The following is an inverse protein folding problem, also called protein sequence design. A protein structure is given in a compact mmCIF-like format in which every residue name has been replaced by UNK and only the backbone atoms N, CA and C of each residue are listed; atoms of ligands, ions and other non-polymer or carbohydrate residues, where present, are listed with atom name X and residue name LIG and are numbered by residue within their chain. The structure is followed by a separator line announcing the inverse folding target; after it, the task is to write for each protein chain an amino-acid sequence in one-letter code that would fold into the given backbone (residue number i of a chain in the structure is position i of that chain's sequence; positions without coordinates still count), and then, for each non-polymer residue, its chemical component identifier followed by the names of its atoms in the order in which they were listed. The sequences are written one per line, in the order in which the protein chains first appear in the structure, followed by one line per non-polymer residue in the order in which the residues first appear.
data_IF_358093184439
#
_entry.id   IF_358093184439
#
_cell.length_a   1.000
_cell.length_b   1.000
_cell.length_c   1.000
_cell.angle_alpha   90.00
_cell.angle_beta   90.00
_cell.angle_gamma   90.00
#
_symmetry.space_group_name_H-M   'P 1'
#
loop_
_entity.id
_entity.type
_entity.pdbx_description
1 polymer ?
#
# COMPACT_ATOMS: atom_id res chain seq x y z
N UNK A 1 28.96 -65.72 -31.57
CA UNK A 1 28.50 -64.22 -31.79
C UNK A 1 29.79 -64.25 -32.37
N UNK A 2 29.46 -63.20 -33.68
CA UNK A 2 30.70 -62.99 -34.93
C UNK A 2 31.66 -61.87 -33.79
N UNK A 3 32.68 -62.02 -33.49
CA UNK A 3 34.14 -61.61 -32.83
C UNK A 3 34.85 -60.52 -33.95
N UNK A 4 34.29 -59.67 -33.55
CA UNK A 4 34.76 -58.55 -34.82
C UNK A 4 35.42 -57.84 -34.24
N UNK A 5 36.64 -57.47 -35.14
CA UNK A 5 38.22 -57.58 -33.76
C UNK A 5 38.39 -55.60 -34.49
N UNK A 6 37.68 -55.35 -35.49
CA UNK A 6 37.97 -53.49 -35.80
C UNK A 6 36.82 -52.72 -35.42
N UNK A 7 35.26 -53.52 -34.59
CA UNK A 7 34.56 -52.77 -33.76
C UNK A 7 34.28 -53.21 -32.76
N UNK A 8 34.86 -52.72 -31.72
CA UNK A 8 34.28 -53.31 -29.86
C UNK A 8 32.90 -52.99 -29.81
N UNK A 9 31.90 -53.66 -29.95
CA UNK A 9 30.52 -53.71 -29.64
C UNK A 9 30.09 -53.72 -28.31
N UNK A 10 30.24 -54.67 -27.32
CA UNK A 10 30.85 -54.28 -26.17
C UNK A 10 31.34 -53.77 -25.00
N UNK A 11 32.44 -53.01 -25.69
CA UNK A 11 32.71 -51.48 -25.14
C UNK A 11 31.91 -50.65 -25.35
N UNK A 12 31.47 -50.43 -27.09
CA UNK A 12 30.55 -49.06 -26.97
C UNK A 12 29.10 -49.30 -26.68
N UNK A 13 28.67 -50.29 -26.42
CA UNK A 13 27.65 -50.54 -25.05
C UNK A 13 27.73 -50.17 -23.49
N UNK A 14 29.11 -50.73 -23.12
CA UNK A 14 29.25 -50.09 -21.85
C UNK A 14 29.60 -48.88 -21.94
N UNK A 15 30.58 -48.63 -22.61
CA UNK A 15 30.60 -46.67 -22.77
C UNK A 15 29.23 -45.86 -22.75
N UNK A 16 28.26 -46.13 -23.52
CA UNK A 16 27.10 -45.36 -23.59
C UNK A 16 26.21 -45.79 -22.20
N UNK A 17 26.01 -46.27 -21.70
CA UNK A 17 25.71 -47.51 -20.04
C UNK A 17 26.28 -46.10 -19.35
N UNK A 18 27.36 -46.06 -19.67
CA UNK A 18 28.36 -45.64 -18.40
C UNK A 18 28.45 -44.13 -18.60
N UNK A 19 28.11 -43.84 -19.64
CA UNK A 19 27.75 -41.95 -20.06
C UNK A 19 26.40 -41.63 -19.24
N UNK A 20 25.50 -42.91 -19.55
CA UNK A 20 24.27 -42.65 -18.90
C UNK A 20 24.08 -42.80 -17.90
N UNK A 21 24.71 -43.36 -16.88
CA UNK A 21 24.85 -43.35 -15.70
C UNK A 21 25.64 -42.11 -14.92
N UNK A 22 26.43 -41.45 -15.37
CA UNK A 22 27.13 -40.82 -14.83
C UNK A 22 26.33 -39.68 -15.26
N UNK A 23 25.51 -39.61 -16.21
CA UNK A 23 24.61 -38.35 -16.05
C UNK A 23 23.75 -37.90 -15.29
N UNK A 24 23.43 -39.12 -15.26
CA UNK A 24 21.98 -39.61 -14.55
C UNK A 24 22.55 -38.96 -12.79
N UNK A 25 23.62 -39.75 -12.33
CA UNK A 25 24.62 -39.47 -11.01
C UNK A 25 24.55 -37.73 -10.96
N UNK A 26 25.36 -37.24 -11.80
CA UNK A 26 25.26 -35.91 -12.08
C UNK A 26 23.66 -34.89 -11.61
N UNK A 27 22.59 -35.16 -12.38
CA UNK A 27 20.90 -34.71 -12.83
C UNK A 27 20.84 -34.87 -10.81
N UNK A 28 20.92 -36.74 -10.20
CA UNK A 28 20.83 -36.33 -9.02
C UNK A 28 21.09 -35.27 -7.90
N UNK A 29 22.71 -34.96 -8.12
CA UNK A 29 23.60 -34.83 -7.39
C UNK A 29 22.93 -33.47 -7.48
N UNK A 30 22.88 -31.97 -8.37
CA UNK A 30 22.29 -31.18 -8.71
C UNK A 30 20.87 -31.05 -8.06
N UNK A 31 19.72 -32.32 -8.07
CA UNK A 31 18.84 -31.94 -7.07
C UNK A 31 19.32 -31.94 -5.63
N UNK A 32 20.13 -33.19 -5.34
CA UNK A 32 20.47 -33.08 -4.01
C UNK A 32 20.75 -31.44 -3.51
N UNK A 33 21.93 -30.73 -4.30
CA UNK A 33 22.33 -29.75 -3.93
C UNK A 33 21.66 -28.58 -3.99
N UNK A 34 20.62 -28.45 -4.83
CA UNK A 34 19.50 -27.25 -4.70
C UNK A 34 18.52 -27.92 -3.83
N UNK A 35 18.40 -29.28 -3.17
CA UNK A 35 16.83 -29.62 -2.47
C UNK A 35 15.87 -29.17 -3.16
N UNK A 36 16.03 -29.09 -4.48
CA UNK A 36 14.81 -28.98 -5.19
C UNK A 36 14.46 -29.87 -6.77
N UNK A 37 13.18 -30.80 -6.64
CA UNK A 37 12.75 -32.03 -7.88
C UNK A 37 13.17 -31.28 -8.88
N UNK A 38 12.55 -30.47 -9.46
CA UNK A 38 12.82 -29.30 -10.98
C UNK A 38 14.34 -28.53 -10.58
N UNK A 39 15.20 -28.13 -11.14
CA UNK A 39 16.20 -27.47 -11.14
C UNK A 39 16.19 -27.47 -12.59
N UNK A 40 15.54 -27.99 -13.48
CA UNK A 40 15.82 -27.10 -14.80
C UNK A 40 13.72 -27.17 -15.27
N UNK A 41 13.93 -26.70 -16.51
CA UNK A 41 12.84 -26.62 -17.40
C UNK A 41 12.71 -27.52 -18.54
N UNK A 42 13.87 -28.76 -18.23
CA UNK A 42 13.99 -29.66 -19.33
C UNK A 42 13.26 -31.19 -18.22
N UNK A 43 14.06 -30.85 -16.95
CA UNK A 43 12.86 -31.53 -15.95
C UNK A 43 11.43 -32.10 -15.53
N UNK A 44 10.65 -30.47 -15.52
CA UNK A 44 9.55 -30.55 -15.88
C UNK A 44 8.80 -29.07 -15.81
N UNK A 45 8.20 -28.70 -16.90
CA UNK A 45 8.44 -26.90 -17.45
C UNK A 45 7.24 -26.73 -16.84
N UNK A 46 6.12 -28.04 -16.32
CA UNK A 46 4.96 -27.46 -16.17
C UNK A 46 4.73 -27.28 -14.33
N UNK A 47 5.43 -27.84 -13.84
CA UNK A 47 5.46 -27.76 -12.68
C UNK A 47 6.53 -26.28 -11.89
N UNK A 48 7.80 -26.26 -13.03
CA UNK A 48 8.31 -25.20 -12.76
C UNK A 48 7.78 -23.84 -13.03
N UNK A 49 6.63 -23.88 -13.96
CA UNK A 49 5.91 -22.26 -14.37
C UNK A 49 4.70 -22.34 -13.25
N UNK A 50 4.35 -23.55 -12.48
CA UNK A 50 3.26 -23.46 -11.73
C UNK A 50 4.09 -22.88 -10.36
N UNK A 51 5.19 -23.86 -10.25
CA UNK A 51 6.25 -22.94 -8.92
C UNK A 51 6.52 -21.36 -8.99
N UNK A 52 6.84 -20.95 -10.17
CA UNK A 52 7.33 -19.58 -10.13
C UNK A 52 6.20 -18.84 -9.47
N UNK A 53 4.95 -18.96 -10.52
CA UNK A 53 3.56 -18.12 -9.95
C UNK A 53 3.13 -18.13 -8.82
N UNK A 54 3.41 -19.52 -8.42
CA UNK A 54 3.26 -19.48 -6.69
C UNK A 54 4.22 -18.88 -5.79
N UNK A 55 5.72 -18.60 -6.16
CA UNK A 55 5.98 -18.07 -5.59
C UNK A 55 6.17 -16.26 -5.84
N UNK A 56 5.74 -16.35 -7.13
CA UNK A 56 5.75 -14.48 -7.42
C UNK A 56 4.33 -14.06 -6.14
N UNK A 57 3.29 -15.55 -6.30
CA UNK A 57 2.21 -15.04 -5.18
C UNK A 57 2.50 -15.04 -4.04
N UNK A 58 3.38 -15.45 -3.45
CA UNK A 58 3.96 -15.39 -1.89
C UNK A 58 4.56 -14.51 -1.71
N UNK A 59 5.16 -13.81 -3.06
CA UNK A 59 5.97 -12.04 -2.33
C UNK A 59 4.97 -11.67 -2.31
N UNK A 60 3.54 -11.36 -3.11
CA UNK A 60 2.89 -10.84 -2.85
C UNK A 60 1.92 -10.71 -1.98
N UNK A 61 1.82 -12.10 -1.77
CA UNK A 61 0.85 -12.11 -0.10
C UNK A 61 1.70 -11.55 0.81
N UNK A 62 2.89 -11.92 1.13
CA UNK A 62 3.95 -10.79 1.92
C UNK A 62 4.10 -9.56 1.82
N UNK A 63 3.87 -8.86 1.04
CA UNK A 63 3.89 -7.55 1.05
C UNK A 63 2.78 -6.74 1.65
N UNK A 64 1.38 -7.95 1.50
CA UNK A 64 0.16 -7.72 1.55
C UNK A 64 -0.16 -7.78 2.76
N UNK A 65 0.28 -8.47 3.81
CA UNK A 65 0.47 -8.90 4.93
C UNK A 65 1.28 -7.67 6.16
N UNK A 66 2.26 -7.15 5.06
CA UNK A 66 3.13 -5.75 5.45
C UNK A 66 2.33 -4.37 5.32
N UNK A 67 1.52 -4.32 4.29
CA UNK A 67 0.47 -3.59 3.91
C UNK A 67 -0.31 -3.06 5.39
N UNK A 68 -1.08 -4.74 5.24
CA UNK A 68 -2.24 -4.75 6.42
C UNK A 68 -1.49 -4.06 7.62
N UNK A 69 -0.42 -4.46 8.23
CA UNK A 69 0.38 -4.15 9.34
C UNK A 69 0.48 -2.64 9.43
N UNK A 70 1.12 -1.95 8.53
CA UNK A 70 1.01 -0.90 8.24
C UNK A 70 -0.69 0.17 8.06
N UNK A 71 -1.46 -0.73 7.66
CA UNK A 71 -2.55 0.06 7.80
C UNK A 71 -3.08 0.14 9.39
N UNK A 72 -3.15 -0.79 10.16
CA UNK A 72 -3.49 -1.29 11.06
C UNK A 72 -2.95 -0.33 12.25
N UNK A 73 -1.85 -0.30 11.88
CA UNK A 73 -1.02 1.22 12.78
C UNK A 73 -1.14 2.66 13.19
N UNK A 74 -1.44 2.66 11.17
CA UNK A 74 -2.19 3.71 11.20
C UNK A 74 -3.63 4.47 11.49
N UNK A 75 -4.37 3.36 11.87
CA UNK A 75 -5.40 3.22 12.17
C UNK A 75 -4.94 3.68 13.86
N UNK A 76 -4.67 2.55 14.41
CA UNK A 76 -4.03 2.97 16.38
C UNK A 76 -3.71 4.41 16.38
N UNK A 77 -3.14 4.74 15.57
CA UNK A 77 -2.78 6.46 15.75
C UNK A 77 -3.85 7.29 15.62
N UNK A 78 -4.58 7.24 14.72
CA UNK A 78 -5.81 8.05 14.45
C UNK A 78 -6.97 7.82 15.88
N UNK A 79 -7.19 6.35 16.24
CA UNK A 79 -7.44 6.34 17.38
C UNK A 79 -6.71 6.80 18.74
N UNK A 80 -6.12 6.86 18.89
CA UNK A 80 -5.31 7.49 19.89
C UNK A 80 -5.46 8.65 20.23
N UNK A 81 -5.31 9.40 18.99
CA UNK A 81 -5.66 11.14 18.57
C UNK A 81 -7.16 11.32 18.78
N UNK A 82 -8.50 10.52 18.35
CA UNK A 82 -9.50 10.61 18.52
C UNK A 82 -10.31 10.58 20.50
N UNK A 83 -9.18 9.02 20.93
CA UNK A 83 -9.53 8.88 22.13
C UNK A 83 -9.02 10.66 23.09
N UNK A 84 -8.34 11.01 22.66
CA UNK A 84 -7.77 12.48 23.40
C UNK A 84 -8.63 13.20 23.67
N UNK A 85 -9.02 13.68 22.14
CA UNK A 85 -10.17 14.58 21.56
C UNK A 85 -11.81 14.20 22.29
N UNK A 86 -11.79 12.76 22.48
CA UNK A 86 -12.99 12.40 23.96
C UNK A 86 -12.61 12.78 24.79
N UNK A 87 -11.52 12.92 25.46
CA UNK A 87 -11.29 13.76 26.99
C UNK A 87 -11.25 15.49 26.95
N UNK A 88 -11.00 15.46 25.98
CA UNK A 88 -11.36 17.27 25.83
C UNK A 88 -13.00 17.51 25.59
N UNK A 89 -13.22 16.62 25.25
CA UNK A 89 -15.04 16.86 24.58
C UNK A 89 -15.68 16.77 25.79
N UNK A 90 -15.15 15.91 26.75
CA UNK A 90 -15.64 15.42 27.87
C UNK A 90 -15.57 16.49 29.18
N UNK A 91 -14.40 17.00 28.95
CA UNK A 91 -14.13 17.87 29.79
C UNK A 91 -14.61 19.42 29.85
N UNK A 92 -14.48 19.40 28.03
CA UNK A 92 -15.71 21.04 27.60
C UNK A 92 -17.26 21.10 27.93
N UNK A 93 -17.60 19.62 28.14
CA UNK A 93 -18.84 19.23 28.87
C UNK A 93 -19.00 19.67 29.97
N UNK A 94 -17.86 19.16 30.77
CA UNK A 94 -18.53 19.85 32.14
C UNK A 94 -18.02 21.22 32.63
N UNK A 95 -17.73 21.80 31.96
CA UNK A 95 -17.50 23.22 31.59
C UNK A 95 -18.54 23.85 31.18
N UNK A 96 -19.27 23.69 30.29
CA UNK A 96 -20.93 24.12 29.35
C UNK A 96 -21.71 23.72 30.61
N UNK A 97 -21.92 22.95 31.63
CA UNK A 97 -22.67 22.44 32.48
C UNK A 97 -22.30 23.55 33.84
N UNK A 98 -20.94 23.94 34.03
CA UNK A 98 -20.74 24.59 35.19
C UNK A 98 -21.32 25.83 34.54
N UNK A 99 -20.80 26.46 33.66
CA UNK A 99 -21.01 28.09 33.42
C UNK A 99 -22.34 28.48 33.18
N UNK A 100 -23.30 27.45 32.66
CA UNK A 100 -24.92 26.88 32.45
C UNK A 100 -25.14 27.69 33.77
N UNK A 101 -24.79 26.87 34.93
CA UNK A 101 -25.40 27.40 36.47
C UNK A 101 -25.61 28.99 36.69
N UNK A 102 -26.61 29.25 37.35
CA UNK A 102 -27.11 30.26 37.27
C UNK A 102 -26.45 31.44 38.93
N UNK A 103 -26.00 30.98 39.88
CA UNK A 103 -24.78 31.29 40.07
C UNK A 103 -23.35 31.94 40.01
N UNK A 104 -23.28 31.71 38.88
CA UNK A 104 -21.98 32.15 38.81
C UNK A 104 -22.32 33.70 38.19
N UNK A 105 -21.18 34.71 38.15
CA UNK A 105 -21.29 35.53 37.34
C UNK A 105 -20.80 35.71 36.08
N UNK A 106 -20.66 36.87 35.20
CA UNK A 106 -19.93 36.94 34.30
C UNK A 106 -18.99 37.17 33.80
N UNK A 107 -18.13 37.73 34.61
CA UNK A 107 -16.98 37.49 34.88
C UNK A 107 -16.09 35.97 35.17
N UNK A 108 -17.01 35.37 35.88
CA UNK A 108 -16.42 34.14 36.31
C UNK A 108 -16.29 33.01 34.79
N UNK A 109 -17.40 33.20 34.67
CA UNK A 109 -18.04 32.61 32.51
C UNK A 109 -17.22 32.71 32.32
N UNK A 110 -16.47 34.43 31.72
CA UNK A 110 -15.74 34.47 30.51
C UNK A 110 -14.30 34.18 31.26
N UNK A 111 -14.05 33.64 32.51
CA UNK A 111 -12.68 32.80 33.00
C UNK A 111 -12.76 31.58 32.32
N UNK A 112 -13.90 30.78 32.72
CA UNK A 112 -14.56 29.90 32.02
C UNK A 112 -14.72 29.34 30.75
N UNK A 113 -14.79 30.09 30.18
CA UNK A 113 -14.59 30.17 28.58
C UNK A 113 -13.40 30.66 28.11
N UNK A 114 -12.52 30.65 29.08
CA UNK A 114 -11.10 31.30 28.21
C UNK A 114 -10.30 29.98 28.47
N UNK A 115 -10.54 28.60 29.54
CA UNK A 115 -10.04 27.36 29.25
C UNK A 115 -11.09 26.86 28.53
N UNK A 116 -12.21 26.98 28.19
CA UNK A 116 -13.19 26.24 27.21
C UNK A 116 -12.72 26.64 25.97
N UNK A 117 -11.88 27.73 25.30
CA UNK A 117 -11.16 27.77 23.72
C UNK A 117 -9.93 27.53 23.71
N UNK A 118 -9.61 27.49 24.73
CA UNK A 118 -8.06 26.34 25.54
C UNK A 118 -7.98 25.60 24.48
N UNK A 119 -9.82 24.73 25.07
CA UNK A 119 -9.53 23.39 24.81
C UNK A 119 -9.98 23.30 23.16
N UNK A 120 -10.58 23.90 22.46
CA UNK A 120 -11.24 23.93 21.09
C UNK A 120 -10.00 24.25 20.16
N UNK A 121 -8.94 24.91 20.55
CA UNK A 121 -7.40 25.34 19.96
C UNK A 121 -7.12 23.87 20.12
N UNK A 122 -6.87 23.28 21.32
CA UNK A 122 -6.32 22.15 21.73
C UNK A 122 -7.09 20.82 20.46
N UNK A 123 -7.92 21.10 20.48
CA UNK A 123 -8.77 19.87 19.30
C UNK A 123 -8.26 19.93 18.52
N UNK A 124 -8.10 21.66 17.38
CA UNK A 124 -7.50 21.65 16.42
C UNK A 124 -6.43 21.56 16.06
N UNK A 125 -4.86 21.62 17.10
CA UNK A 125 -4.35 21.44 17.25
C UNK A 125 -3.34 19.31 16.86
N UNK A 126 -4.21 18.79 18.07
CA UNK A 126 -4.41 17.74 17.51
C UNK A 126 -5.02 16.82 16.34
N UNK A 127 -5.64 17.44 15.76
CA UNK A 127 -6.81 17.12 14.30
C UNK A 127 -5.44 17.33 13.31
N UNK A 128 -4.79 18.83 13.38
CA UNK A 128 -4.33 19.23 12.47
C UNK A 128 -2.55 18.26 12.22
N UNK A 129 -2.01 18.07 13.62
CA UNK A 129 -0.51 17.56 13.84
C UNK A 129 -0.65 15.77 13.66
N UNK A 130 -2.06 14.81 14.09
CA UNK A 130 -1.84 13.89 13.99
C UNK A 130 -1.60 13.32 12.39
N UNK A 131 -0.64 12.73 11.89
CA UNK A 131 0.18 12.51 10.88
C UNK A 131 0.29 10.84 11.09
N UNK A 132 -0.11 10.25 9.78
CA UNK A 132 1.10 8.96 9.24
C UNK A 132 1.86 9.45 8.32
N UNK A 133 3.24 8.68 7.94
CA UNK A 133 3.97 9.11 6.86
C UNK A 133 3.95 10.13 6.22
N UNK A 134 3.21 11.42 6.79
CA UNK A 134 3.18 13.09 6.30
C UNK A 134 1.68 13.20 5.69
N UNK A 135 0.64 12.35 5.70
CA UNK A 135 -0.99 12.31 5.74
C UNK A 135 -1.68 12.62 6.74
N UNK A 136 -2.23 13.36 7.28
CA UNK A 136 -3.05 13.77 7.75
C UNK A 136 -4.17 13.13 8.41
N UNK A 137 -4.42 12.64 9.47
CA UNK A 137 -5.41 11.37 9.62
C UNK A 137 -6.90 11.51 10.06
N UNK A 138 -7.19 12.78 10.53
CA UNK A 138 -8.23 13.25 11.61
C UNK A 138 -8.55 14.61 10.90
N UNK A 139 -7.85 15.17 10.23
CA UNK A 139 -8.15 16.68 10.15
C UNK A 139 -9.04 16.49 8.87
N UNK A 140 -9.60 15.73 8.10
CA UNK A 140 -10.24 15.75 7.07
C UNK A 140 -9.32 15.80 5.70
N UNK A 141 -9.71 14.89 5.18
CA UNK A 141 -8.82 15.49 3.68
C UNK A 141 -10.61 16.32 2.84
N UNK A 142 -9.76 17.66 2.33
CA UNK A 142 -11.34 18.12 1.29
C UNK A 142 -11.22 17.55 0.59
N UNK A 143 -12.02 16.59 -0.22
CA UNK A 143 -11.94 16.01 -1.49
C UNK A 143 -12.46 16.92 -2.72
N UNK A 144 -11.64 17.42 -3.64
CA UNK A 144 -12.32 18.33 -4.24
C UNK A 144 -12.84 17.20 -6.05
N UNK A 145 -14.11 17.27 -5.75
CA UNK A 145 -14.70 16.87 -6.85
C UNK A 145 -14.65 17.46 -8.33
N UNK A 146 -14.05 17.37 -9.11
CA UNK A 146 -13.32 18.06 -10.19
C UNK A 146 -14.76 17.02 -11.04
N UNK A 147 -15.89 16.33 -11.44
CA UNK A 147 -16.56 16.24 -12.42
C UNK A 147 -17.68 17.56 -12.68
N UNK A 148 -17.49 18.18 -12.55
CA UNK A 148 -17.86 19.87 -12.89
C UNK A 148 -17.08 20.32 -13.56
N UNK A 149 -15.77 20.09 -13.19
CA UNK A 149 -14.15 21.48 -13.84
C UNK A 149 -14.02 20.02 -14.71
N UNK A 150 -14.80 20.21 -15.78
CA UNK A 150 -14.18 19.87 -16.80
C UNK A 150 -12.85 20.65 -17.91
N UNK A 151 -12.76 21.60 -18.07
CA UNK A 151 -11.64 22.22 -17.78
C UNK A 151 -10.07 22.12 -17.20
N UNK A 152 -9.92 21.19 -15.80
CA UNK A 152 -9.09 21.53 -15.20
C UNK A 152 -9.23 19.24 -14.46
N UNK A 153 -9.77 18.83 -15.62
CA UNK A 153 -10.20 17.42 -15.60
C UNK A 153 -8.50 16.45 -15.98
N UNK A 154 -8.77 15.43 -15.69
CA UNK A 154 -6.88 14.48 -15.95
C UNK A 154 -6.68 14.68 -17.23
N UNK A 155 -7.64 14.34 -18.40
CA UNK A 155 -7.40 14.64 -19.80
C UNK A 155 -7.15 15.99 -20.09
N UNK A 156 -7.41 17.24 -19.41
CA UNK A 156 -6.74 18.05 -19.32
C UNK A 156 -5.58 19.01 -18.55
N UNK A 157 -4.79 17.64 -17.60
CA UNK A 157 -3.59 18.26 -17.50
C UNK A 157 -3.51 18.67 -16.07
N UNK A 158 -4.31 18.49 -15.24
CA UNK A 158 -4.47 18.57 -14.14
C UNK A 158 -4.63 17.16 -13.47
N UNK A 159 -3.58 16.82 -12.54
CA UNK A 159 -3.49 15.23 -11.90
C UNK A 159 -4.09 15.17 -10.43
N UNK A 160 -4.16 16.32 -9.51
CA UNK A 160 -4.99 16.00 -8.57
C UNK A 160 -4.91 17.87 -7.86
N UNK A 161 -5.84 18.07 -6.92
CA UNK A 161 -5.61 19.36 -5.85
C UNK A 161 -5.73 19.02 -4.77
N UNK A 162 -4.65 18.96 -3.96
CA UNK A 162 -5.20 18.88 -2.52
C UNK A 162 -5.06 20.32 -1.99
N UNK A 163 -5.85 20.30 -0.84
CA UNK A 163 -5.55 21.20 -0.02
C UNK A 163 -5.20 20.96 1.59
N UNK A 164 -4.10 22.40 1.36
CA UNK A 164 -3.59 21.69 2.62
C UNK A 164 -3.73 22.86 3.93
N UNK A 165 -4.26 22.23 4.92
CA UNK A 165 -4.47 23.39 5.88
C UNK A 165 -5.97 23.27 6.47
N UNK A 166 -6.47 24.08 7.23
CA UNK A 166 -7.87 24.25 7.95
C UNK A 166 -8.85 25.02 6.71
N UNK A 167 -9.36 24.62 5.80
CA UNK A 167 -9.81 25.08 4.75
C UNK A 167 -11.88 25.53 5.17
N UNK A 168 -12.47 26.46 4.87
CA UNK A 168 -14.11 26.93 4.83
C UNK A 168 -14.59 26.05 3.91
N UNK A 169 -14.85 25.00 4.15
CA UNK A 169 -16.03 24.36 3.00
C UNK A 169 -17.14 25.39 2.81
N UNK A 170 -16.79 25.72 0.95
CA UNK A 170 -17.82 26.76 0.54
C UNK A 170 -18.33 25.84 -0.63
N UNK A 171 -19.55 25.94 -0.94
CA UNK A 171 -20.24 25.36 -1.77
C UNK A 171 -19.85 25.61 -3.38
N UNK A 172 -19.10 26.33 -3.26
CA UNK A 172 -18.66 26.66 -4.64
C UNK A 172 -16.99 27.58 -4.64
N UNK A 173 -16.08 26.47 -4.91
CA UNK A 173 -15.01 26.71 -5.32
C UNK A 173 -14.75 27.29 -6.44
N UNK A 174 -14.00 28.06 -7.31
CA UNK A 174 -13.74 28.04 -8.35
C UNK A 174 -11.92 28.20 -8.50
N UNK A 175 -11.73 27.38 -9.99
CA UNK A 175 -10.41 27.19 -10.39
C UNK A 175 -10.31 28.02 -11.69
N UNK A 176 -9.42 29.33 -11.95
CA UNK A 176 -8.61 29.71 -13.14
C UNK A 176 -7.29 29.65 -13.48
N UNK A 177 -6.92 29.64 -14.80
CA UNK A 177 -5.58 29.79 -15.33
C UNK A 177 -5.44 30.72 -15.96
N UNK A 178 -4.42 30.94 -16.51
CA UNK A 178 -4.75 32.48 -17.47
C UNK A 178 -3.45 32.53 -17.98
N UNK A 179 -2.98 32.77 -19.18
CA UNK A 179 -2.00 32.93 -20.15
C UNK A 179 -0.61 33.18 -19.32
N UNK A 180 -1.02 33.96 -18.08
CA UNK A 180 0.50 34.75 -17.64
C UNK A 180 1.09 33.38 -16.67
N UNK A 181 0.56 32.35 -16.54
CA UNK A 181 1.03 30.92 -15.93
C UNK A 181 0.25 30.95 -14.86
N UNK A 182 -0.57 31.75 -14.09
CA UNK A 182 -1.25 31.93 -12.69
C UNK A 182 -2.70 30.90 -12.71
N UNK A 183 -2.16 30.18 -11.39
CA UNK A 183 -3.28 29.44 -10.69
C UNK A 183 -3.71 30.37 -9.97
N UNK A 184 -5.22 30.38 -9.72
CA UNK A 184 -6.09 31.12 -9.09
C UNK A 184 -7.16 30.35 -8.56
N UNK A 185 -7.31 29.48 -7.25
CA UNK A 185 -8.34 28.94 -6.83
C UNK A 185 -8.68 29.61 -5.41
N UNK A 186 -10.21 30.06 -5.82
CA UNK A 186 -11.27 30.94 -4.91
C UNK A 186 -11.98 30.24 -3.99
N UNK A 187 -11.74 30.49 -2.98
CA UNK A 187 -13.10 29.50 -1.81
C UNK A 187 -13.55 30.66 -1.22
N UNK A 188 -14.21 29.76 -0.51
CA UNK A 188 -14.71 30.88 0.85
C UNK A 188 -13.99 31.55 1.63
N UNK A 189 -12.51 31.72 2.06
CA UNK A 189 -11.67 32.06 2.52
C UNK A 189 -10.82 33.18 1.68
N UNK A 190 -11.00 33.23 0.10
CA UNK A 190 -10.07 33.98 -0.48
C UNK A 190 -10.07 33.55 -1.98
N UNK A 191 -8.58 34.21 -2.72
CA UNK A 191 -8.59 33.71 -3.65
C UNK A 191 -7.03 33.24 -3.23
N UNK A 192 -6.56 32.04 -3.50
CA UNK A 192 -5.25 31.34 -3.77
C UNK A 192 -4.36 31.64 -4.79
N UNK A 193 -2.91 31.89 -5.20
CA UNK A 193 -2.88 31.94 -6.69
C UNK A 193 -1.17 31.69 -6.05
N UNK A 194 -1.09 30.37 -7.45
CA UNK A 194 -0.02 29.73 -7.49
C UNK A 194 0.90 30.30 -8.86
N UNK A 195 1.73 30.20 -9.12
CA UNK A 195 2.18 30.50 -10.29
C UNK A 195 2.96 29.30 -10.90
N UNK A 196 3.05 29.25 -12.58
CA UNK A 196 4.31 28.44 -12.99
C UNK A 196 5.35 29.63 -13.33
N UNK A 197 6.38 29.45 -13.17
CA UNK A 197 7.41 30.36 -14.21
C UNK A 197 7.83 30.24 -15.40
N UNK A 198 6.68 30.92 -16.16
CA UNK A 198 7.03 30.58 -17.40
C UNK A 198 8.14 30.95 -18.26
N UNK A 199 9.52 30.85 -17.55
CA UNK A 199 10.24 30.74 -17.97
C UNK A 199 10.97 29.72 -19.11
N UNK A 200 10.70 28.32 -18.38
CA UNK A 200 11.15 27.14 -19.16
C UNK A 200 9.91 26.67 -19.77
N UNK A 201 9.01 26.74 -20.05
CA UNK A 201 7.63 26.07 -20.43
C UNK A 201 6.75 26.78 -21.95
N UNK A 202 7.49 27.68 -22.55
CA UNK A 202 6.67 28.37 -23.70
C UNK A 202 6.29 26.92 -24.59
N UNK A 203 4.91 26.55 -24.47
CA UNK A 203 4.35 25.39 -25.43
C UNK A 203 4.90 24.05 -25.22
N UNK A 204 5.53 23.85 -24.07
CA UNK A 204 5.70 22.61 -23.90
C UNK A 204 5.19 21.80 -23.15
N UNK A 205 4.63 20.52 -22.98
CA UNK A 205 4.04 19.83 -21.97
C UNK A 205 4.89 19.98 -20.16
N UNK A 206 3.81 19.76 -19.22
CA UNK A 206 4.82 19.59 -18.00
C UNK A 206 5.04 18.23 -17.80
N UNK A 207 6.02 18.02 -17.03
CA UNK A 207 6.21 16.53 -16.47
C UNK A 207 5.43 16.20 -15.47
N UNK A 208 4.93 14.85 -15.54
CA UNK A 208 3.90 14.48 -14.73
C UNK A 208 4.70 14.36 -13.24
N UNK A 209 3.78 14.89 -12.13
CA UNK A 209 4.24 15.11 -10.79
C UNK A 209 4.74 16.62 -10.84
N UNK A 210 4.16 17.82 -11.34
CA UNK A 210 4.54 18.40 -11.38
C UNK A 210 3.36 19.51 -10.46
N UNK A 211 4.23 20.02 -9.26
CA UNK A 211 2.82 20.64 -8.19
C UNK A 211 3.40 22.53 -8.21
N UNK A 212 1.93 22.79 -8.29
CA UNK A 212 2.11 24.07 -8.57
C UNK A 212 1.41 24.57 -6.46
N UNK A 213 1.83 25.22 -5.93
CA UNK A 213 1.52 25.82 -4.71
C UNK A 213 0.90 26.88 -4.83
N UNK A 214 -0.61 27.05 -4.23
CA UNK A 214 -1.29 27.92 -4.26
C UNK A 214 -1.50 28.66 -3.01
N UNK A 215 -0.85 30.10 -2.78
CA UNK A 215 -0.53 30.38 -1.31
C UNK A 215 -2.08 31.49 -1.46
N UNK A 216 -2.69 31.74 -0.49
CA UNK A 216 -3.47 33.42 0.10
C UNK A 216 -2.03 33.85 0.93
N UNK A 217 -2.25 35.00 0.81
CA UNK A 217 -1.37 35.86 1.88
C UNK A 217 -2.23 36.32 3.26
N UNK A 218 -1.54 36.06 3.93
CA UNK A 218 -1.63 36.13 5.50
C UNK A 218 -2.25 34.60 6.32
N UNK A 219 -2.42 33.95 5.48
CA UNK A 219 -2.69 32.31 5.73
C UNK A 219 -1.65 31.49 5.47
N UNK A 220 -1.75 30.47 6.68
CA UNK A 220 -0.57 29.28 6.32
C UNK A 220 -1.61 28.12 5.66
N UNK A 221 -2.80 28.50 5.00
CA UNK A 221 -3.58 27.62 4.03
C UNK A 221 -2.72 27.32 2.79
N UNK A 222 -2.45 26.18 2.19
CA UNK A 222 -1.97 25.76 1.00
C UNK A 222 -2.96 25.04 -0.01
N UNK A 223 -2.88 25.55 -1.63
CA UNK A 223 -3.41 24.73 -2.08
C UNK A 223 -2.62 24.11 -3.05
N UNK A 224 -2.00 22.59 -3.54
CA UNK A 224 -1.26 22.11 -4.34
C UNK A 224 -2.19 22.02 -5.41
N UNK A 225 -1.66 21.88 -6.46
CA UNK A 225 -2.50 21.46 -8.13
C UNK A 225 -1.46 20.44 -8.58
N UNK A 226 -1.18 19.41 -9.00
CA UNK A 226 -0.83 18.82 -9.82
C UNK A 226 -0.95 18.22 -10.71
N UNK A 227 0.17 18.66 -11.61
CA UNK A 227 -0.11 18.19 -13.10
C UNK A 227 0.59 17.12 -13.87
N UNK A 228 0.22 17.20 -14.81
CA UNK A 228 0.44 15.44 -15.54
C UNK A 228 1.15 16.42 -17.33
N UNK A 229 1.71 15.55 -18.00
CA UNK A 229 1.76 15.65 -19.58
C UNK A 229 0.97 16.44 -20.59
N UNK A 230 -0.15 15.97 -19.66
CA UNK A 230 -1.50 17.05 -20.64
C UNK A 230 -1.64 18.38 -20.44
N UNK A 231 -0.92 18.74 -19.58
CA UNK A 231 -1.04 20.41 -18.92
C UNK A 231 -0.58 20.85 -20.17
N UNK A 232 -1.17 21.69 -20.67
CA UNK A 232 -0.22 23.14 -21.95
C UNK A 232 -0.19 24.41 -20.71
N UNK A 233 0.90 24.89 -20.69
CA UNK A 233 1.15 26.26 -20.42
C UNK A 233 0.66 27.48 -21.58
N UNK A 234 0.19 28.73 -21.43
CA UNK A 234 -0.02 29.54 -22.02
C UNK A 234 -1.44 29.47 -22.72
N UNK A 235 -2.23 28.27 -22.28
CA UNK A 235 -3.86 28.64 -23.00
C UNK A 235 -5.18 28.67 -21.66
N UNK A 236 -5.02 30.19 -21.85
CA UNK A 236 -6.45 30.28 -20.90
C UNK A 236 -7.19 29.38 -20.87
N UNK A 237 -7.63 28.94 -19.62
CA UNK A 237 -8.63 28.20 -18.78
C UNK A 237 -9.69 28.88 -18.77
N UNK A 238 -11.02 28.22 -19.25
CA UNK A 238 -12.41 28.63 -18.38
C UNK A 238 -12.24 28.83 -16.92
N UNK A 239 -12.73 29.24 -16.33
CA UNK A 239 -12.99 29.39 -14.91
C UNK A 239 -14.18 27.86 -14.40
N UNK A 240 -13.29 26.96 -13.81
CA UNK A 240 -14.28 25.77 -13.65
C UNK A 240 -14.76 25.79 -12.32
N UNK A 241 -15.83 25.17 -12.07
CA UNK A 241 -15.87 25.26 -10.28
C UNK A 241 -15.94 23.77 -9.61
N UNK A 242 -14.86 23.77 -8.42
CA UNK A 242 -14.84 22.99 -7.90
C UNK A 242 -15.48 23.05 -6.99
N UNK A 243 -16.94 21.97 -7.10
CA UNK A 243 -17.44 20.99 -5.56
C UNK A 243 -16.30 20.41 -5.12
N UNK A 244 -15.95 21.32 -3.72
CA UNK A 244 -15.61 20.84 -2.57
C UNK A 244 -16.76 20.25 -1.55
N UNK A 245 -16.76 19.36 -1.77
CA UNK A 245 -17.56 18.55 -0.84
C UNK A 245 -16.70 18.44 0.21
N UNK A 246 -16.72 19.00 1.22
CA UNK A 246 -16.22 18.51 2.54
C UNK A 246 -16.57 17.35 2.95
N UNK A 247 -15.45 16.70 2.49
CA UNK A 247 -15.29 14.70 2.87
C UNK A 247 -14.54 15.19 4.32
N UNK A 248 -15.82 14.72 5.05
CA UNK A 248 -15.57 14.48 6.59
C UNK A 248 -14.48 13.40 6.85
N UNK A 249 -14.30 12.56 5.76
CA UNK A 249 -13.58 11.25 6.25
C UNK A 249 -12.70 11.90 4.88
N UNK A 250 -11.28 11.30 5.56
CA UNK A 250 -10.38 10.31 4.61
C UNK A 250 -9.96 9.38 3.96
N UNK A 251 -10.38 8.70 2.85
CA UNK A 251 -10.35 7.34 2.53
C UNK A 251 -8.90 7.08 2.25
N UNK A 252 -8.40 5.91 2.57
CA UNK A 252 -7.36 4.93 2.44
C UNK A 252 -7.62 3.71 1.55
N UNK A 253 -7.41 3.56 1.13
CA UNK A 253 -7.23 2.13 0.18
C UNK A 253 -5.92 1.77 0.15
N UNK A 254 -6.02 0.26 1.02
CA UNK A 254 -4.84 -0.79 1.21
C UNK A 254 -5.74 -2.04 0.38
N UNK A 255 -4.04 -2.10 -0.33
CA UNK A 255 -4.18 -4.09 -1.16
C UNK A 255 -3.73 -4.46 -0.11
N UNK A 256 -4.72 -5.52 0.02
CA UNK A 256 -4.30 -6.63 0.96
C UNK A 256 -4.37 -8.16 0.58
N UNK A 257 -4.56 -8.20 -1.19
CA UNK A 257 -4.66 -9.30 -2.41
C UNK A 257 -3.34 -9.00 -3.09
N UNK A 258 -3.15 -10.12 -3.69
CA UNK A 258 -1.95 -10.12 -5.39
C UNK A 258 -2.79 -9.85 -6.34
N UNK A 259 -4.44 -9.85 -6.49
CA UNK A 259 -5.04 -9.41 -7.96
C UNK A 259 -5.07 -7.99 -8.45
N UNK A 260 -5.87 -8.48 -9.43
CA UNK A 260 -6.03 -6.76 -9.98
C UNK A 260 -7.00 -6.51 -9.44
N UNK A 261 -8.64 -7.06 -8.92
CA UNK A 261 -9.79 -6.95 -8.89
C UNK A 261 -9.23 -5.98 -7.65
N UNK A 262 -9.88 -4.59 -7.55
CA UNK A 262 -10.22 -3.41 -6.28
C UNK A 262 -11.27 -3.84 -5.44
N UNK A 263 -12.24 -4.44 -5.75
CA UNK A 263 -13.04 -4.91 -4.94
C UNK A 263 -12.83 -6.19 -4.29
N UNK A 264 -11.98 -7.25 -4.54
CA UNK A 264 -11.74 -8.13 -3.87
C UNK A 264 -10.11 -7.73 -3.10
N UNK A 265 -9.21 -7.25 -3.66
CA UNK A 265 -8.40 -7.24 -3.19
C UNK A 265 -7.87 -6.29 -2.26
N UNK A 266 -8.35 -5.22 -2.00
CA UNK A 266 -7.87 -3.77 -1.46
C UNK A 266 -9.62 -3.35 -0.07
N UNK A 267 -8.40 -2.99 1.02
CA UNK A 267 -9.46 -2.64 2.04
C UNK A 267 -9.71 -1.41 2.12
N UNK A 268 -10.99 -0.75 1.57
CA UNK A 268 -10.93 0.83 1.81
C UNK A 268 -11.19 1.00 3.41
N UNK A 269 -10.74 2.23 4.20
CA UNK A 269 -10.58 2.68 5.49
C UNK A 269 -10.98 3.77 5.68
N UNK A 270 -12.17 4.50 5.75
CA UNK A 270 -12.56 6.23 6.26
C UNK A 270 -12.24 6.36 7.42
N UNK A 271 -11.24 7.47 7.21
CA UNK A 271 -11.69 8.32 9.13
C UNK A 271 -12.15 9.12 8.88
N UNK A 272 -13.03 9.44 9.51
CA UNK A 272 -13.85 10.91 10.03
C UNK A 272 -12.92 12.10 10.53
N UNK A 273 -13.47 13.53 9.90
CA UNK A 273 -12.53 14.38 10.59
C UNK A 273 -12.76 14.93 12.05
N UNK A 274 -12.26 14.65 12.70
CA UNK A 274 -12.46 15.10 14.15
C UNK A 274 -12.12 16.74 14.37
N UNK A 275 -11.93 17.45 13.62
CA UNK A 275 -12.03 18.97 14.18
C UNK A 275 -12.66 19.80 14.74
N UNK A 276 -12.49 20.97 15.60
CA UNK A 276 -13.53 21.46 15.79
C UNK A 276 -14.54 21.66 14.91
N UNK A 277 -14.27 22.59 13.69
CA UNK A 277 -15.20 22.80 12.61
C UNK A 277 -16.21 21.27 12.23
N UNK A 278 -15.67 20.24 12.09
CA UNK A 278 -16.73 19.04 11.94
C UNK A 278 -17.45 18.83 13.04
N UNK A 279 -17.01 18.63 14.09
CA UNK A 279 -17.95 18.69 15.27
C UNK A 279 -18.75 19.67 15.37
N UNK A 280 -18.67 20.49 15.03
CA UNK A 280 -19.66 21.94 14.71
C UNK A 280 -19.51 22.28 16.34
N UNK A 281 -18.45 22.57 17.04
CA UNK A 281 -18.33 23.10 17.93
C UNK A 281 -17.03 24.36 17.89
N UNK A 282 -16.81 24.70 16.41
CA UNK A 282 -15.32 25.78 16.61
C UNK A 282 -16.28 26.92 17.03
N UNK A 283 -17.57 27.30 16.79
CA UNK A 283 -18.42 28.42 17.02
C UNK A 283 -18.90 28.50 18.26
N UNK A 284 -18.84 27.97 19.29
CA UNK A 284 -19.47 27.49 20.58
C UNK A 284 -18.89 28.47 21.64
N UNK A 285 -19.13 29.16 22.89
CA UNK A 285 -19.31 30.11 23.41
C UNK A 285 -19.38 29.96 24.88
N UNK A 286 -19.13 29.82 26.29
CA UNK A 286 -20.11 29.80 27.42
C UNK A 286 -20.14 31.21 28.65
N UNK A 287 -20.06 31.96 27.52
CA UNK A 287 -20.29 33.56 28.16
C UNK A 287 -21.05 33.90 28.73
N UNK A 288 -22.29 33.11 28.45
CA UNK A 288 -23.49 33.86 28.89
C UNK A 288 -24.71 32.14 29.19
N UNK A 289 -25.58 31.82 29.93
CA UNK A 289 -26.46 30.95 30.20
C UNK A 289 -26.79 29.93 29.20
N UNK A 290 -27.32 30.95 28.05
CA UNK A 290 -27.49 30.66 27.14
C UNK A 290 -26.83 29.92 26.01
N UNK A 291 -25.64 30.11 26.25
CA UNK A 291 -24.64 29.71 24.89
C UNK A 291 -24.21 29.03 25.64
N UNK A 292 -24.03 28.71 27.05
CA UNK A 292 -23.41 27.43 27.65
C UNK A 292 -24.58 26.07 27.50
N UNK A 293 -25.60 26.78 27.55
CA UNK A 293 -26.50 25.69 27.33
C UNK A 293 -26.67 24.95 25.56
N UNK A 294 -26.42 26.03 24.82
CA UNK A 294 -26.10 25.68 23.15
C UNK A 294 -25.56 24.86 23.27
N UNK A 295 -23.97 25.30 23.78
CA UNK A 295 -22.52 24.58 23.99
C UNK A 295 -22.52 23.29 23.91
N UNK A 296 -22.99 23.11 25.42
CA UNK A 296 -23.42 21.56 25.89
C UNK A 296 -24.28 21.04 24.96
N UNK A 297 -25.22 21.42 24.23
CA UNK A 297 -26.42 20.28 23.39
C UNK A 297 -24.81 19.85 22.56
N UNK A 298 -24.08 20.98 21.64
CA UNK A 298 -23.31 20.74 20.64
C UNK A 298 -22.34 19.65 21.02
N UNK A 299 -21.76 20.25 22.09
CA UNK A 299 -20.51 18.89 22.73
C UNK A 299 -21.36 17.47 22.85
N UNK A 300 -22.55 17.52 23.43
CA UNK A 300 -22.96 16.38 23.47
C UNK A 300 -23.36 15.44 22.27
N UNK A 301 -23.52 16.20 21.09
CA UNK A 301 -23.26 15.63 19.93
C UNK A 301 -22.47 15.11 19.56
N UNK A 302 -21.26 16.26 19.76
CA UNK A 302 -19.23 16.43 19.11
C UNK A 302 -19.50 14.69 19.47
N UNK A 303 -19.72 14.47 21.09
CA UNK A 303 -19.14 13.08 21.82
C UNK A 303 -19.75 11.76 21.02
N UNK A 304 -21.35 12.08 20.64
CA UNK A 304 -21.80 10.88 19.90
C UNK A 304 -21.44 10.85 18.24
N UNK A 305 -20.97 11.55 17.87
CA UNK A 305 -20.32 11.51 16.50
C UNK A 305 -18.29 11.01 16.51
N UNK A 306 -17.72 11.34 18.33
CA UNK A 306 -16.72 10.57 18.28
C UNK A 306 -16.85 9.48 18.70
N UNK A 307 -17.92 8.53 19.27
CA UNK A 307 -17.92 7.63 19.55
C UNK A 307 -18.58 6.86 17.89
N UNK A 308 -19.06 7.32 17.70
CA UNK A 308 -19.52 6.66 16.04
C UNK A 308 -18.28 6.43 15.10
N UNK A 309 -17.76 7.70 14.93
CA UNK A 309 -16.51 7.43 14.01
C UNK A 309 -15.44 6.71 14.95
N UNK A 310 -14.94 6.56 15.97
CA UNK A 310 -13.99 5.44 16.51
C UNK A 310 -14.63 4.25 16.46
N UNK A 311 -16.27 3.82 16.73
CA UNK A 311 -16.68 2.23 16.21
C UNK A 311 -16.20 1.96 14.73
N UNK A 312 -16.41 2.94 14.14
CA UNK A 312 -15.89 2.75 12.67
C UNK A 312 -14.45 2.31 12.45
N UNK A 313 -13.83 3.40 13.01
CA UNK A 313 -12.50 2.86 12.74
C UNK A 313 -11.69 1.53 13.55
N UNK A 314 -12.36 1.04 15.04
CA UNK A 314 -12.67 -0.07 15.31
C UNK A 314 -13.03 -1.55 14.06
N UNK A 315 -14.28 -1.04 14.02
CA UNK A 315 -14.58 -2.30 12.88
C UNK A 315 -13.73 -2.64 12.19
N UNK A 316 -12.88 -0.93 11.08
CA UNK A 316 -12.17 -0.93 10.32
C UNK A 316 -10.99 -1.62 10.55
N UNK A 317 -10.14 -2.16 11.88
CA UNK A 317 -9.80 -2.44 12.70
C UNK A 317 -9.22 -3.98 12.52
N UNK A 318 -10.75 -4.79 12.83
CA UNK A 318 -10.95 -5.86 12.82
C UNK A 318 -11.10 -6.61 11.78
N UNK A 319 -11.89 -5.69 10.46
CA UNK A 319 -11.38 -6.28 9.54
C UNK A 319 -9.91 -6.79 8.49
N UNK A 320 -8.97 -4.99 9.22
CA UNK A 320 -7.89 -5.91 8.91
C UNK A 320 -7.04 -6.97 9.57
N UNK A 321 -7.56 -7.39 10.88
CA UNK A 321 -7.29 -8.21 11.21
C UNK A 321 -7.53 -10.05 11.04
N UNK A 322 -8.63 -10.00 10.61
CA UNK A 322 -9.50 -10.87 9.70
C UNK A 322 -8.60 -11.01 8.15
N UNK A 323 -8.21 -9.63 7.33
CA UNK A 323 -7.77 -10.06 6.27
C UNK A 323 -6.20 -10.20 6.56
N UNK A 324 -5.16 -10.13 7.50
CA UNK A 324 -4.00 -10.46 7.70
C UNK A 324 -3.91 -12.22 7.97
N UNK A 325 -4.77 -12.50 9.44
CA UNK A 325 -5.00 -13.96 9.65
C UNK A 325 -5.52 -14.98 7.72
N UNK A 326 -6.33 -14.19 7.05
CA UNK A 326 -6.30 -14.93 5.67
C UNK A 326 -5.29 -15.34 5.40
N UNK A 327 -4.71 -13.55 4.92
CA UNK A 327 -3.66 -13.75 3.81
C UNK A 327 -2.51 -14.90 4.64
N UNK A 328 -2.03 -15.14 5.87
CA UNK A 328 -1.07 -15.98 6.90
C UNK A 328 -1.38 -17.21 6.32
N UNK A 329 -2.81 -17.51 6.14
CA UNK A 329 -3.07 -18.89 6.08
C UNK A 329 -3.10 -19.90 4.96
N UNK A 330 -3.37 -18.54 3.80
CA UNK A 330 -3.63 -18.35 2.38
C UNK A 330 -1.77 -18.49 1.85
N UNK A 331 -0.82 -17.68 2.32
CA UNK A 331 0.45 -17.65 2.26
C UNK A 331 1.25 -19.04 2.47
N UNK A 332 0.64 -19.55 3.88
CA UNK A 332 0.89 -20.60 4.26
C UNK A 332 0.18 -22.14 3.15
N UNK A 333 -0.81 -22.13 3.28
CA UNK A 333 -1.28 -23.30 1.91
C UNK A 333 -0.03 -22.72 0.28
N UNK A 334 -0.10 -21.74 -0.03
CA UNK A 334 0.91 -21.72 -1.10
C UNK A 334 1.78 -21.84 -1.04
N UNK A 335 2.40 -21.84 0.19
CA UNK A 335 4.27 -22.36 0.43
C UNK A 335 4.05 -23.91 0.64
N UNK A 336 3.10 -24.95 0.70
CA UNK A 336 2.99 -26.44 0.74
C UNK A 336 2.69 -26.88 -0.26
N UNK A 337 1.71 -25.77 -1.55
CA UNK A 337 1.68 -26.27 -2.37
C UNK A 337 2.93 -26.41 -3.42
N UNK A 338 3.22 -25.37 -3.26
CA UNK A 338 4.95 -25.30 -4.02
C UNK A 338 6.01 -26.08 -3.47
N UNK A 339 6.06 -26.62 -2.27
CA UNK A 339 7.04 -27.18 -1.43
C UNK A 339 6.41 -28.93 -2.17
N UNK A 340 5.25 -28.83 -2.04
CA UNK A 340 4.87 -30.64 -2.68
C UNK A 340 4.91 -30.25 -4.59
N UNK A 341 4.99 -29.36 -4.65
CA UNK A 341 5.39 -29.31 -6.38
C UNK A 341 6.74 -29.20 -6.67
N UNK A 342 8.09 -28.47 -5.86
CA UNK A 342 9.64 -28.41 -6.44
C UNK A 342 10.20 -29.21 -5.15
N UNK A 343 9.49 -29.36 -3.95
CA UNK A 343 10.92 -29.49 -3.00
C UNK A 343 11.37 -31.52 -3.56
N UNK A 344 12.61 -31.89 -2.98
CA UNK A 344 12.84 -33.18 -2.88
C UNK A 344 13.09 -33.87 -2.04
N UNK A 345 12.52 -34.87 -2.37
CA UNK A 345 12.73 -36.17 -1.25
C UNK A 345 14.36 -36.53 -1.21
N UNK A 346 14.50 -35.95 -0.18
CA UNK A 346 16.47 -35.75 0.23
C UNK A 346 16.99 -37.64 0.13
N UNK A 347 15.75 -38.37 0.77
CA UNK A 347 15.71 -39.98 1.09
C UNK A 347 15.80 -40.53 -0.12
N UNK A 348 14.94 -40.40 -0.48
CA UNK A 348 14.98 -41.14 -2.23
C UNK A 348 15.43 -41.26 -3.29
N UNK A 349 16.00 -39.57 -3.03
CA UNK A 349 16.85 -39.09 -4.30
C UNK A 349 18.40 -39.34 -3.85
N UNK A 350 18.94 -39.33 -2.78
CA UNK A 350 20.33 -39.70 -2.24
C UNK A 350 20.35 -41.96 -2.50
N UNK A 351 19.17 -42.72 -2.02
CA UNK A 351 19.01 -43.70 -2.84
C UNK A 351 19.61 -44.22 -4.02
N UNK A 352 18.57 -43.09 -4.86
CA UNK A 352 18.88 -42.90 -6.15
C UNK A 352 20.36 -42.50 -6.58
N UNK A 353 20.59 -41.64 -5.96
CA UNK A 353 22.47 -41.14 -6.65
C UNK A 353 23.55 -42.18 -6.26
N UNK A 354 23.20 -42.91 -4.68
CA UNK A 354 24.53 -43.90 -4.57
C UNK A 354 23.78 -45.11 -5.81
N UNK A 355 22.58 -45.24 -5.72
CA UNK A 355 22.37 -46.49 -6.92
C UNK A 355 23.56 -46.25 -8.07
N UNK A 356 23.07 -44.88 -8.64
CA UNK A 356 24.04 -44.89 -9.66
C UNK A 356 25.40 -44.65 -9.82
N UNK A 357 25.87 -44.01 -8.54
CA UNK A 357 27.24 -44.30 -8.49
C UNK A 357 27.79 -45.64 -8.58
N UNK A 358 26.69 -46.42 -7.86
CA UNK A 358 27.22 -48.01 -7.84
C UNK A 358 27.24 -48.54 -9.58
N UNK A 359 26.12 -47.87 -10.23
CA UNK A 359 26.42 -48.50 -11.93
C UNK A 359 27.50 -47.42 -12.62
N UNK A 360 28.12 -46.16 -11.92
CA UNK A 360 29.12 -45.86 -12.96
C UNK A 360 30.74 -46.01 -12.29
N UNK A 361 30.56 -47.08 -10.84
CA UNK A 361 31.54 -47.42 -10.69
C UNK A 361 32.09 -49.00 -11.39
N UNK A 362 30.44 -50.26 -11.66
CA UNK A 362 30.65 -50.86 -11.84
C UNK A 362 30.67 -51.39 -13.66
N UNK A 363 30.23 -49.65 -14.25
CA UNK A 363 30.31 -49.67 -15.67
C UNK A 363 31.98 -49.39 -16.06
N UNK A 364 32.74 -48.57 -15.55
CA UNK A 364 33.97 -48.31 -15.54
C UNK A 364 34.82 -49.66 -15.57
N UNK A 365 34.58 -50.85 -14.52
CA UNK A 365 34.86 -52.04 -14.63
C UNK A 365 34.46 -53.00 -15.53
N UNK A 366 33.00 -52.87 -15.88
CA UNK A 366 33.01 -53.71 -17.25
C UNK A 366 33.69 -53.09 -18.83
N UNK A 367 33.52 -51.55 -18.53
CA UNK A 367 34.16 -50.83 -19.96
C UNK A 367 35.87 -51.30 -19.74
N UNK A 368 36.45 -51.66 -18.72
CA UNK A 368 38.03 -52.02 -18.57
C UNK A 368 38.08 -53.64 -19.25
N UNK A 369 36.93 -54.27 -18.77
CA UNK A 369 36.97 -55.81 -19.09
C UNK A 369 36.47 -55.81 -20.42
N UNK A 370 35.60 -55.01 -21.15
CA UNK A 370 35.53 -55.36 -22.73
C UNK A 370 36.43 -54.82 -23.44
N UNK A 371 37.31 -54.15 -23.20
CA UNK A 371 38.59 -53.46 -23.52
C UNK A 371 39.53 -54.49 -23.83
N UNK A 372 39.86 -55.41 -22.42
CA UNK A 372 40.89 -56.92 -22.43
C UNK A 372 40.19 -57.81 -23.52
N UNK A 373 39.09 -57.83 -23.98
CA UNK A 373 38.42 -58.85 -24.57
C UNK A 373 39.58 -59.20 -26.01
N UNK A 374 39.57 -58.06 -26.97
CA UNK A 374 40.16 -58.17 -28.08
C UNK A 374 41.65 -58.30 -28.08
N UNK A 375 42.28 -57.89 -26.88
CA UNK A 375 43.79 -58.12 -26.65
C UNK A 375 43.96 -59.53 -26.31
N UNK A 376 43.26 -60.26 -25.21
CA UNK A 376 43.66 -61.73 -25.23
C UNK A 376 43.54 -62.79 -26.51
N UNK A 377 42.57 -62.60 -27.42
CA UNK A 377 42.55 -62.93 -28.73
C UNK A 377 43.17 -62.84 -29.64
N UNK A 378 43.96 -61.38 -29.85
CA UNK A 378 45.27 -60.94 -30.23
C UNK A 378 46.10 -62.04 -29.89
N UNK A 379 46.89 -62.30 -28.66
CA UNK A 379 47.84 -63.24 -27.79
C UNK A 379 47.59 -64.25 -28.19
N UNK A 380 46.13 -65.04 -28.51
CA UNK A 380 45.83 -66.15 -28.80
C UNK A 380 46.15 -66.35 -30.39
N UNK A 381 46.25 -65.37 -31.13
CA UNK A 381 46.57 -65.27 -32.65
C UNK A 381 48.25 -65.07 -32.59
N UNK A 382 49.06 -64.65 -32.24
CA UNK A 382 50.40 -64.72 -32.17
C UNK A 382 50.92 -65.82 -30.93
N UNK A 383 50.46 -66.95 -30.92
CA UNK A 383 50.83 -68.32 -30.47
C UNK A 383 50.66 -69.39 -32.05
#
# INVERSE_FOLDING_TARGET
MALNIISNYAANVAHRNLTAADKAATSSLAKLSSGSRVVSAKDDAAAMAIGSRLAAEIMGLKQAAVNTGQAASMLQVADGAMSRISDILNRMKALSVQAGSGQLSSTERAMLDTEYQAMLSEITRISADTEFAGNTLVSGAMVVDRTSATAFALTQGVQDIVFRGTHTTSATNSIAYNTAGTFTVTTGEGAFTGTISSSTNNGTNMSTGTVVTATLAGSTNKIDIVLNTAFVVNTTRATGTLATSGSSSASYTFKVGTGTVSAADDISVSIHSVSAASLSVSTTSITTVALANAASSAVSNAIDDMQTYRSQVGASQNRLEFAAANIATTSENTEAARSQLLDLDVASEMTTFVSKQILTQAGVAMLSQAQRMPQELLRLFQQ
#
